data_IF_782296838206
#
_entry.id   IF_782296838206
#
_cell.length_a   1.000
_cell.length_b   1.000
_cell.length_c   1.000
_cell.angle_alpha   90.00
_cell.angle_beta   90.00
_cell.angle_gamma   90.00
#
_symmetry.space_group_name_H-M   'P 1'
#
loop_
_entity.id
_entity.type
_entity.pdbx_description
1 polymer ?
#
# COMPACT_ATOMS: atom_id res chain seq x y z
N UNK A 1 -51.17 -13.65 30.01
CA UNK A 1 -51.70 -12.79 29.55
C UNK A 1 -50.79 -11.35 30.58
N UNK A 2 -50.02 -11.47 30.04
CA UNK A 2 -49.37 -10.83 31.11
C UNK A 2 -49.90 -9.15 31.18
N UNK A 3 -50.41 -8.43 32.19
CA UNK A 3 -50.57 -7.02 32.26
C UNK A 3 -49.64 -6.49 32.91
N UNK A 4 -48.70 -5.86 31.34
CA UNK A 4 -47.68 -4.57 31.95
C UNK A 4 -48.06 -3.41 32.19
N UNK A 5 -47.47 -3.42 33.39
CA UNK A 5 -48.13 -1.62 33.67
C UNK A 5 -47.81 -0.74 32.88
N UNK A 6 -48.26 0.41 32.72
CA UNK A 6 -47.72 1.23 31.61
C UNK A 6 -46.76 1.62 31.83
N UNK A 7 -45.71 2.15 33.12
CA UNK A 7 -44.63 2.74 33.56
C UNK A 7 -43.84 1.31 32.80
N UNK A 8 -43.57 -0.42 33.06
CA UNK A 8 -43.20 -0.88 32.13
C UNK A 8 -42.52 -0.88 30.98
N UNK A 9 -43.83 -0.65 30.17
CA UNK A 9 -43.78 -0.69 28.39
C UNK A 9 -43.11 0.67 28.32
N UNK A 10 -43.20 1.87 28.85
CA UNK A 10 -42.31 2.76 28.76
C UNK A 10 -40.93 2.82 28.64
N UNK A 11 -40.79 1.87 29.62
CA UNK A 11 -38.81 1.85 30.01
C UNK A 11 -38.38 0.18 28.86
N UNK A 12 -39.15 -0.15 28.81
CA UNK A 12 -38.94 -1.44 27.91
C UNK A 12 -38.46 -0.64 26.34
N UNK A 13 -39.96 0.26 25.70
CA UNK A 13 -39.55 1.17 24.89
C UNK A 13 -38.16 1.98 24.73
N UNK A 14 -38.32 2.82 25.63
CA UNK A 14 -36.85 3.67 25.92
C UNK A 14 -35.37 2.59 25.76
N UNK A 15 -35.69 1.14 26.30
CA UNK A 15 -34.40 0.60 26.05
C UNK A 15 -33.88 0.22 25.19
N UNK A 16 -34.92 0.06 24.16
CA UNK A 16 -35.06 -0.49 22.79
C UNK A 16 -34.57 0.51 21.77
N UNK A 17 -35.17 1.83 22.33
CA UNK A 17 -35.35 2.62 20.86
C UNK A 17 -33.71 3.42 21.11
N UNK A 18 -33.15 3.67 22.29
CA UNK A 18 -31.31 3.77 22.89
C UNK A 18 -30.68 2.80 22.09
N UNK A 19 -30.72 1.63 22.53
CA UNK A 19 -30.37 0.73 21.80
C UNK A 19 -30.00 0.43 20.05
N UNK A 20 -30.90 1.01 19.59
CA UNK A 20 -31.34 1.09 18.02
C UNK A 20 -30.61 2.46 17.97
N UNK A 21 -30.66 3.85 18.53
CA UNK A 21 -30.08 4.72 18.40
C UNK A 21 -28.45 4.79 18.32
N UNK A 22 -28.37 4.15 19.42
CA UNK A 22 -26.39 3.70 19.74
C UNK A 22 -25.76 2.99 18.27
N UNK A 23 -27.04 1.72 18.02
CA UNK A 23 -26.03 0.93 17.28
C UNK A 23 -26.20 1.49 15.63
N UNK A 24 -27.13 2.68 15.42
CA UNK A 24 -27.15 3.18 14.07
C UNK A 24 -25.89 4.41 14.09
N UNK A 25 -25.72 4.80 15.51
CA UNK A 25 -24.93 6.07 15.63
C UNK A 25 -23.62 5.04 15.66
N UNK A 26 -23.21 4.11 15.83
CA UNK A 26 -22.12 3.18 15.53
C UNK A 26 -21.75 3.39 14.16
N UNK A 27 -22.85 2.76 13.54
CA UNK A 27 -22.50 2.31 12.06
C UNK A 27 -22.49 3.42 11.12
N UNK A 28 -23.12 4.77 11.55
CA UNK A 28 -22.41 6.00 10.97
C UNK A 28 -21.59 6.25 11.12
N UNK A 29 -20.70 6.11 12.72
CA UNK A 29 -19.44 6.48 13.00
C UNK A 29 -18.00 5.45 12.11
N UNK A 30 -18.35 4.22 11.60
CA UNK A 30 -17.95 3.08 11.49
C UNK A 30 -18.24 3.82 9.21
N UNK A 31 -19.26 4.18 8.85
CA UNK A 31 -19.26 5.11 7.46
C UNK A 31 -18.59 6.29 7.68
N UNK A 32 -19.08 6.90 8.12
CA UNK A 32 -17.93 8.45 8.46
C UNK A 32 -16.37 8.17 8.59
N UNK A 33 -15.84 6.90 9.58
CA UNK A 33 -14.33 7.27 9.60
C UNK A 33 -13.88 6.32 8.13
N UNK A 34 -14.58 5.73 7.00
CA UNK A 34 -14.54 4.31 5.82
C UNK A 34 -14.64 6.17 5.12
N UNK A 35 -15.07 7.55 4.91
CA UNK A 35 -15.05 8.39 4.03
C UNK A 35 -14.52 9.41 5.00
N UNK A 36 -13.94 9.81 5.49
CA UNK A 36 -12.83 10.36 5.99
C UNK A 36 -11.28 10.26 5.77
N UNK A 37 -11.21 10.35 4.59
CA UNK A 37 -9.89 10.09 4.18
C UNK A 37 -9.95 11.24 2.60
N UNK A 38 -10.89 12.46 2.50
CA UNK A 38 -10.82 13.56 1.22
C UNK A 38 -10.98 14.61 2.00
N UNK A 39 -9.54 15.44 2.71
CA UNK A 39 -9.84 16.79 2.51
C UNK A 39 -8.84 17.00 1.83
N UNK A 40 -9.72 17.69 0.60
CA UNK A 40 -9.36 18.34 -0.60
C UNK A 40 -8.19 19.89 -0.29
N UNK A 41 -6.92 19.54 -0.94
CA UNK A 41 -6.14 21.00 -1.12
C UNK A 41 -6.22 21.36 -2.25
N UNK A 42 -7.26 22.01 -3.00
CA UNK A 42 -6.92 22.72 -4.62
C UNK A 42 -5.67 23.49 -4.25
N UNK A 43 -4.42 23.50 -5.18
CA UNK A 43 -3.77 24.25 -5.73
C UNK A 43 -3.26 24.30 -7.05
N UNK A 44 -3.67 24.70 -8.08
CA UNK A 44 -3.45 25.30 -9.39
C UNK A 44 -1.91 25.62 -8.86
N UNK A 45 -1.20 25.25 -10.20
CA UNK A 45 0.25 25.89 -10.64
C UNK A 45 0.47 25.19 -12.28
N UNK A 46 -0.09 26.40 -13.45
CA UNK A 46 0.99 26.18 -14.43
C UNK A 46 2.41 26.12 -14.21
N UNK A 47 3.71 25.65 -14.62
CA UNK A 47 4.37 26.24 -15.64
C UNK A 47 5.20 24.89 -16.46
N UNK A 48 5.04 25.66 -17.60
CA UNK A 48 5.77 24.55 -19.16
C UNK A 48 7.35 25.79 -19.12
N UNK A 49 7.72 24.88 -18.74
CA UNK A 49 9.44 24.77 -19.10
C UNK A 49 10.35 24.05 -18.74
N UNK A 50 10.31 22.86 -19.20
CA UNK A 50 11.29 21.65 -18.67
C UNK A 50 12.00 21.16 -20.03
N UNK A 51 12.26 21.12 -21.37
CA UNK A 51 12.56 20.54 -22.45
C UNK A 51 13.77 20.55 -22.11
N UNK A 52 14.85 21.56 -22.26
CA UNK A 52 16.23 21.57 -22.32
C UNK A 52 16.83 21.38 -21.39
N UNK A 53 16.89 20.92 -19.76
CA UNK A 53 16.75 20.50 -18.81
C UNK A 53 17.10 18.91 -18.69
N UNK A 54 15.82 18.43 -18.64
CA UNK A 54 15.31 16.92 -19.15
C UNK A 54 16.63 16.10 -19.92
N UNK A 55 16.76 16.76 -20.91
CA UNK A 55 18.09 16.21 -22.07
C UNK A 55 19.63 15.78 -21.40
N UNK A 56 19.72 16.45 -20.87
CA UNK A 56 21.58 16.73 -19.88
C UNK A 56 21.37 15.40 -18.77
N UNK A 57 20.34 15.67 -18.18
CA UNK A 57 20.49 14.57 -16.96
C UNK A 57 20.43 13.26 -17.17
N UNK A 58 19.64 12.72 -18.46
CA UNK A 58 19.56 11.59 -19.33
C UNK A 58 20.84 11.01 -19.58
N UNK A 59 22.31 11.52 -19.62
CA UNK A 59 23.13 10.91 -20.14
C UNK A 59 24.26 10.74 -19.38
N UNK A 60 23.80 11.16 -17.91
CA UNK A 60 24.65 11.17 -16.63
C UNK A 60 24.25 10.26 -15.61
N UNK A 61 23.49 9.97 -15.53
CA UNK A 61 22.60 9.42 -14.78
C UNK A 61 22.72 7.94 -14.30
N UNK A 62 23.31 7.12 -13.15
CA UNK A 62 23.41 5.88 -13.38
C UNK A 62 22.24 5.11 -13.34
N UNK A 63 22.15 4.31 -14.55
CA UNK A 63 20.80 3.24 -14.25
C UNK A 63 20.53 2.23 -13.11
N UNK A 64 19.97 3.12 -12.33
CA UNK A 64 19.48 3.27 -11.28
C UNK A 64 18.08 1.54 -11.42
N UNK A 65 18.68 0.30 -11.60
CA UNK A 65 17.91 -0.39 -11.46
C UNK A 65 16.82 -0.75 -9.92
N UNK A 66 15.13 -0.90 -10.13
CA UNK A 66 14.52 -0.74 -9.26
C UNK A 66 13.68 -1.58 -9.89
N UNK A 67 13.44 -2.57 -9.04
CA UNK A 67 12.44 -3.48 -8.88
C UNK A 67 11.13 -3.06 -7.75
N UNK A 68 9.85 -3.05 -8.00
CA UNK A 68 9.12 -2.51 -7.80
C UNK A 68 7.73 -4.15 -7.32
N UNK A 69 8.00 -3.96 -6.08
CA UNK A 69 7.21 -5.15 -5.02
C UNK A 69 5.25 -4.57 -4.69
N UNK A 70 4.42 -4.45 -5.19
CA UNK A 70 3.09 -4.14 -4.74
C UNK A 70 2.54 -5.15 -4.27
N UNK A 71 2.14 -5.18 -3.26
CA UNK A 71 1.02 -5.95 -2.07
C UNK A 71 -0.61 -5.70 -2.19
N UNK A 72 -1.39 -6.96 -2.69
CA UNK A 72 -2.48 -6.82 -3.03
C UNK A 72 -3.00 -7.88 -2.92
N UNK A 73 -4.62 -7.51 -2.59
CA UNK A 73 -5.72 -8.47 -2.42
C UNK A 73 -6.47 -8.63 -3.86
N UNK A 74 -6.66 -10.22 -4.24
CA UNK A 74 -8.00 -10.70 -5.08
C UNK A 74 -8.83 -9.76 -5.40
N UNK A 75 -9.70 -8.76 -4.42
CA UNK A 75 -10.83 -8.16 -4.88
C UNK A 75 -9.87 -6.65 -5.23
N UNK A 76 -9.17 -6.22 -4.65
CA UNK A 76 -8.43 -4.90 -5.04
C UNK A 76 -7.29 -5.43 -6.42
N UNK A 77 -7.42 -6.30 -7.39
CA UNK A 77 -6.77 -6.41 -8.38
C UNK A 77 -7.00 -5.28 -9.34
N UNK A 78 -8.64 -5.31 -9.56
CA UNK A 78 -8.79 -4.77 -11.00
C UNK A 78 -9.65 -3.24 -10.15
N UNK A 79 -9.49 -2.80 -8.72
CA UNK A 79 -9.98 -1.80 -8.09
C UNK A 79 -8.83 -0.79 -7.91
N UNK A 80 -7.52 -1.37 -7.46
CA UNK A 80 -6.48 -0.74 -7.35
C UNK A 80 -4.67 -1.22 -8.20
N UNK A 81 -4.81 -1.80 -8.06
CA UNK A 81 -3.77 -2.80 -8.90
C UNK A 81 -3.27 -2.48 -10.17
N UNK A 82 -4.96 -2.37 -10.79
CA UNK A 82 -4.42 -2.26 -12.34
C UNK A 82 -4.16 -0.26 -12.07
N UNK A 83 -4.32 0.68 -11.59
CA UNK A 83 -4.12 1.87 -11.60
C UNK A 83 -2.38 2.14 -11.03
N UNK A 84 -1.92 1.17 -10.26
CA UNK A 84 -0.56 1.01 -10.01
C UNK A 84 0.02 1.08 -11.53
N UNK A 85 -0.31 -0.42 -12.29
CA UNK A 85 0.03 -0.85 -13.52
C UNK A 85 -0.02 0.44 -14.51
N UNK A 86 -1.13 0.93 -14.62
CA UNK A 86 -1.19 1.65 -15.38
C UNK A 86 -0.52 2.96 -15.08
N UNK A 87 -0.24 3.63 -14.02
CA UNK A 87 0.23 4.83 -13.38
C UNK A 87 2.23 4.79 -13.68
N UNK A 88 2.46 4.64 -12.17
CA UNK A 88 3.69 4.87 -11.62
C UNK A 88 4.27 3.77 -11.96
N UNK A 89 3.81 2.59 -12.08
CA UNK A 89 4.09 1.32 -12.07
C UNK A 89 5.48 0.87 -13.14
N UNK A 90 4.18 1.53 -14.61
CA UNK A 90 5.22 1.56 -15.92
C UNK A 90 6.53 2.25 -15.59
N UNK A 91 7.01 2.69 -14.58
CA UNK A 91 8.16 3.48 -14.55
C UNK A 91 9.03 2.92 -13.94
N UNK A 92 8.82 1.46 -12.83
CA UNK A 92 9.86 0.30 -12.82
C UNK A 92 10.54 -0.04 -13.46
N UNK A 93 11.58 -0.80 -13.16
CA UNK A 93 12.68 -1.82 -14.45
C UNK A 93 11.81 -3.12 -14.25
N UNK A 94 11.09 -3.24 -13.22
CA UNK A 94 10.64 -4.11 -13.07
C UNK A 94 9.36 -4.23 -11.99
N UNK A 95 8.02 -4.55 -12.20
CA UNK A 95 6.80 -4.23 -11.80
C UNK A 95 6.25 -5.77 -11.13
N UNK A 96 6.03 -6.44 -9.89
CA UNK A 96 5.52 -7.81 -9.44
C UNK A 96 4.64 -7.14 -8.69
N UNK A 97 3.31 -7.73 -8.90
CA UNK A 97 2.11 -7.59 -8.04
C UNK A 97 2.17 -8.79 -7.36
N UNK A 98 1.98 -8.93 -5.82
CA UNK A 98 2.17 -10.12 -4.54
C UNK A 98 0.76 -10.03 -4.08
N UNK A 99 0.07 -11.34 -4.19
CA UNK A 99 -1.47 -11.63 -3.82
C UNK A 99 -1.47 -13.00 -2.88
N UNK A 100 -2.78 -13.11 -2.64
CA UNK A 100 -3.16 -14.26 -2.34
C UNK A 100 -3.55 -15.69 -3.10
N UNK A 101 -3.80 -14.99 -4.96
CA UNK A 101 -4.37 -15.67 -5.51
C UNK A 101 -3.23 -14.93 -6.84
N UNK A 102 -3.41 -15.86 -7.78
CA UNK A 102 -2.90 -15.61 -9.35
C UNK A 102 -4.00 -14.59 -10.45
N UNK A 103 -3.39 -13.72 -10.83
CA UNK A 103 -4.21 -12.93 -12.06
C UNK A 103 -3.02 -12.51 -12.96
N UNK A 104 -3.01 -13.31 -14.38
CA UNK A 104 -2.61 -13.22 -15.30
C UNK A 104 -2.51 -11.86 -15.87
N UNK A 105 -3.50 -11.22 -16.52
CA UNK A 105 -3.50 -9.78 -16.89
C UNK A 105 -2.69 -8.99 -16.44
N UNK A 106 -2.23 -8.82 -15.05
CA UNK A 106 -1.37 -7.87 -14.16
C UNK A 106 -0.15 -8.68 -13.82
N UNK A 107 0.19 -10.23 -13.99
CA UNK A 107 0.93 -10.91 -13.70
C UNK A 107 1.43 -11.39 -12.29
N UNK A 108 0.20 -10.93 -12.02
CA UNK A 108 -0.07 -10.93 -9.83
C UNK A 108 0.52 -12.76 -9.43
N UNK A 109 1.39 -12.80 -8.74
CA UNK A 109 1.73 -14.14 -8.24
C UNK A 109 1.14 -13.80 -6.92
N UNK A 110 0.53 -15.64 -7.04
CA UNK A 110 0.48 -15.92 -5.43
C UNK A 110 1.55 -16.28 -4.91
N UNK A 111 1.79 -15.44 -3.37
CA UNK A 111 3.07 -15.93 -2.07
C UNK A 111 2.47 -16.62 -1.27
N UNK A 112 1.31 -16.53 -1.04
CA UNK A 112 0.48 -16.87 0.11
C UNK A 112 -0.71 -17.72 0.03
N UNK A 113 -0.79 -19.04 0.96
CA UNK A 113 -2.63 -19.70 0.78
C UNK A 113 -3.50 -18.89 0.76
N UNK A 114 -4.80 -19.04 -0.11
CA UNK A 114 -6.22 -18.57 0.18
C UNK A 114 -6.55 -18.57 1.78
N UNK A 115 -6.44 -19.12 2.57
CA UNK A 115 -6.56 -18.55 4.06
C UNK A 115 -6.12 -17.85 4.89
N UNK A 116 -4.98 -17.02 4.08
CA UNK A 116 -4.08 -16.22 4.85
C UNK A 116 -4.23 -14.50 3.88
N UNK A 117 -5.20 -14.47 3.40
CA UNK A 117 -5.86 -13.42 3.24
C UNK A 117 -6.61 -12.26 3.47
N UNK A 118 -6.71 -12.42 5.16
CA UNK A 118 -7.02 -11.41 6.16
C UNK A 118 -5.61 -10.49 6.88
N UNK A 119 -5.93 -9.33 6.72
CA UNK A 119 -4.58 -8.42 6.92
C UNK A 119 -3.80 -8.93 8.47
N UNK A 120 -4.43 -10.04 8.94
CA UNK A 120 -3.32 -10.59 9.73
C UNK A 120 -2.00 -11.51 9.36
N UNK A 121 -2.79 -11.46 8.08
CA UNK A 121 -1.34 -12.06 7.35
C UNK A 121 -0.32 -11.27 6.29
N UNK A 122 -0.67 -10.06 6.20
CA UNK A 122 0.31 -9.33 5.89
C UNK A 122 1.89 -9.21 5.77
N UNK A 123 2.51 -9.67 6.93
CA UNK A 123 3.70 -9.74 7.12
C UNK A 123 3.69 -11.22 6.49
N UNK A 124 2.83 -12.55 6.33
CA UNK A 124 3.55 -13.69 5.82
C UNK A 124 3.52 -13.46 4.24
N UNK A 125 2.78 -12.54 3.69
CA UNK A 125 2.56 -11.97 2.49
C UNK A 125 3.69 -11.31 2.24
N UNK A 126 4.08 -10.36 3.00
CA UNK A 126 5.56 -9.77 2.37
C UNK A 126 6.79 -10.32 2.80
N UNK A 127 6.50 -11.16 3.39
CA UNK A 127 8.31 -12.26 3.75
C UNK A 127 7.86 -13.20 2.50
N UNK A 128 6.92 -13.52 2.32
CA UNK A 128 6.83 -14.57 0.82
C UNK A 128 7.32 -13.84 -0.32
N UNK A 129 6.75 -12.86 -0.27
CA UNK A 129 6.58 -11.97 -1.50
C UNK A 129 8.32 -11.32 -1.60
N UNK A 130 8.72 -10.92 -0.42
CA UNK A 130 10.15 -11.07 -0.55
C UNK A 130 11.00 -11.88 -0.59
N UNK A 131 10.69 -12.95 -0.41
CA UNK A 131 11.61 -14.48 -0.81
C UNK A 131 11.51 -14.46 -1.92
N UNK A 132 10.34 -14.68 -2.68
CA UNK A 132 9.59 -14.87 -4.28
C UNK A 132 10.63 -13.92 -5.13
N UNK A 133 10.60 -12.79 -4.62
CA UNK A 133 11.53 -11.09 -5.12
C UNK A 133 12.77 -11.52 -5.31
N UNK A 134 13.98 -12.40 -4.12
CA UNK A 134 14.41 -12.15 -4.31
C UNK A 134 15.30 -13.58 -4.77
N UNK A 135 14.39 -14.72 -4.83
CA UNK A 135 15.12 -15.89 -5.60
C UNK A 135 15.08 -16.16 -6.92
N UNK A 136 14.29 -15.06 -7.22
CA UNK A 136 13.83 -14.91 -8.90
C UNK A 136 14.42 -13.61 -9.57
N UNK A 137 14.68 -12.48 -8.98
CA UNK A 137 15.20 -11.91 -9.48
C UNK A 137 16.58 -10.78 -8.51
N UNK A 138 16.96 -11.39 -7.48
CA UNK A 138 18.07 -10.75 -6.15
C UNK A 138 19.31 -10.35 -7.05
N UNK A 139 19.88 -10.89 -8.09
CA UNK A 139 21.04 -10.45 -8.94
C UNK A 139 20.73 -9.59 -9.85
N UNK A 140 19.50 -9.47 -10.51
CA UNK A 140 19.15 -8.39 -11.35
C UNK A 140 18.73 -6.88 -11.48
N UNK A 141 19.01 -6.45 -9.99
CA UNK A 141 18.25 -5.44 -9.60
C UNK A 141 19.28 -4.44 -8.68
N UNK A 142 19.72 -3.35 -8.27
CA UNK A 142 20.45 -2.86 -7.26
C UNK A 142 18.92 -3.05 -5.87
N UNK A 143 17.70 -2.22 -6.61
CA UNK A 143 16.77 -1.76 -5.21
C UNK A 143 15.81 -2.55 -5.74
N UNK A 144 14.95 -2.84 -4.22
CA UNK A 144 14.06 -3.21 -3.95
C UNK A 144 12.77 -2.47 -3.10
N UNK A 145 11.82 -2.45 -3.70
CA UNK A 145 11.06 -1.32 -3.04
C UNK A 145 9.29 -2.25 -2.89
N UNK A 146 9.08 -2.57 -1.49
CA UNK A 146 7.75 -3.07 -0.90
C UNK A 146 6.68 -1.74 -1.01
N UNK A 147 5.75 -1.68 -1.59
CA UNK A 147 4.89 -0.73 -2.01
C UNK A 147 3.55 -1.70 -1.86
N UNK A 148 2.20 -0.28 -1.28
CA UNK A 148 0.96 -1.05 -1.54
C UNK A 148 0.17 -0.85 -2.34
N UNK A 149 -1.08 -1.31 -2.83
CA UNK A 149 -1.40 -0.93 -4.02
C UNK A 149 -2.38 0.44 -3.93
N UNK A 150 -2.84 1.00 -2.94
CA UNK A 150 -3.27 2.39 -2.87
C UNK A 150 -2.11 3.08 -2.86
N UNK A 151 -0.35 3.06 -3.04
CA UNK A 151 0.48 3.98 -2.93
C UNK A 151 1.13 4.46 -4.21
N UNK A 152 1.05 5.98 -4.42
CA UNK A 152 1.99 6.48 -5.48
C UNK A 152 2.62 7.16 -5.72
N UNK A 153 4.40 6.29 -6.46
CA UNK A 153 5.17 6.69 -6.35
C UNK A 153 5.80 7.71 -7.82
N UNK A 154 6.78 8.84 -7.15
CA UNK A 154 7.36 9.45 -8.14
C UNK A 154 8.87 8.92 -8.27
N UNK A 155 9.33 7.66 -9.16
CA UNK A 155 10.08 7.28 -9.34
C UNK A 155 11.47 7.87 -9.90
N UNK A 156 11.16 9.39 -10.73
CA UNK A 156 12.07 10.20 -10.68
C UNK A 156 12.76 10.08 -9.53
N UNK A 157 11.69 10.96 -8.64
CA UNK A 157 12.45 11.86 -7.47
C UNK A 157 13.28 10.42 -6.85
N UNK A 158 12.81 9.21 -6.51
CA UNK A 158 13.27 7.87 -6.24
C UNK A 158 14.53 7.55 -6.71
N UNK A 159 14.84 7.32 -7.94
CA UNK A 159 15.90 7.11 -8.78
C UNK A 159 16.74 8.32 -8.45
N UNK A 160 16.91 9.17 -8.43
CA UNK A 160 17.58 10.82 -8.19
C UNK A 160 17.73 10.05 -6.40
N UNK A 161 16.93 10.22 -5.59
CA UNK A 161 17.50 10.01 -4.03
C UNK A 161 18.49 8.72 -4.03
N UNK A 162 18.33 7.32 -4.77
CA UNK A 162 18.99 6.49 -4.60
C UNK A 162 20.35 6.56 -5.29
N UNK A 163 20.72 7.29 -6.41
CA UNK A 163 21.85 7.65 -7.10
C UNK A 163 23.27 8.14 -6.24
N UNK A 164 23.39 8.14 -5.49
CA UNK A 164 24.36 9.03 -4.50
C UNK A 164 24.69 7.79 -3.53
N UNK A 165 23.94 6.26 -3.16
CA UNK A 165 24.08 5.87 -2.65
C UNK A 165 24.93 4.62 -3.27
N UNK A 166 25.91 3.82 -2.95
CA UNK A 166 26.18 2.85 -3.36
C UNK A 166 25.17 1.56 -2.94
N UNK A 167 24.77 0.64 -4.56
CA UNK A 167 24.14 -0.69 -4.30
C UNK A 167 24.79 -1.40 -3.42
N UNK A 168 25.97 -1.78 -3.29
CA UNK A 168 26.38 -2.75 -2.98
C UNK A 168 26.32 -2.91 -1.09
N UNK A 169 26.15 -1.42 -0.71
CA UNK A 169 26.18 -1.48 0.46
C UNK A 169 24.25 -1.89 1.25
N UNK A 170 24.51 -2.47 2.54
CA UNK A 170 23.62 -3.13 2.85
C UNK A 170 22.40 -1.52 3.36
N UNK A 171 22.03 -1.02 2.88
CA UNK A 171 20.81 0.42 3.23
C UNK A 171 19.69 -0.57 2.94
N UNK A 172 18.67 0.53 4.07
CA UNK A 172 17.11 0.53 3.85
C UNK A 172 16.79 1.82 4.38
N UNK A 173 15.63 2.31 3.28
CA UNK A 173 15.12 3.53 3.62
C UNK A 173 13.15 3.23 4.04
N UNK A 174 12.78 4.11 4.85
CA UNK A 174 11.45 3.77 4.69
C UNK A 174 11.38 5.05 6.33
N UNK A 175 9.64 4.86 6.11
CA UNK A 175 9.17 5.59 7.50
C UNK A 175 8.85 4.42 8.74
N UNK A 176 10.04 5.01 9.41
CA UNK A 176 9.62 4.15 10.65
C UNK A 176 8.70 4.85 11.30
N UNK A 177 7.52 4.07 11.51
CA UNK A 177 6.54 3.70 12.52
C UNK A 177 6.48 3.49 14.12
N UNK A 178 6.29 4.37 15.15
CA UNK A 178 6.35 4.31 16.59
C UNK A 178 5.01 3.91 16.98
N UNK A 179 4.33 2.60 17.30
CA UNK A 179 3.16 2.21 18.08
C UNK A 179 3.01 1.15 18.61
N UNK A 180 2.87 1.97 20.04
CA UNK A 180 3.07 0.91 21.06
C UNK A 180 4.14 0.37 21.70
N UNK A 181 5.72 0.99 21.42
CA UNK A 181 6.77 1.17 21.94
C UNK A 181 7.10 -0.13 20.68
N UNK A 182 6.77 -0.54 19.69
CA UNK A 182 7.02 -1.20 18.47
C UNK A 182 7.41 -0.24 17.44
N UNK A 183 8.60 -0.33 16.71
CA UNK A 183 9.48 -0.31 15.28
C UNK A 183 8.39 -0.96 13.95
N UNK A 184 8.01 -0.34 13.48
CA UNK A 184 7.09 -0.70 12.01
C UNK A 184 7.80 -0.16 10.80
N UNK A 185 7.85 -0.65 10.07
CA UNK A 185 8.39 -0.57 8.45
C UNK A 185 7.03 0.12 7.47
N UNK A 186 6.88 1.19 7.16
CA UNK A 186 5.24 0.80 6.03
C UNK A 186 5.57 0.82 4.82
N UNK A 187 6.84 2.01 4.05
CA UNK A 187 7.46 1.58 3.04
C UNK A 187 9.16 1.58 3.14
N UNK A 188 9.28 0.27 2.65
CA UNK A 188 10.68 -0.08 2.52
C UNK A 188 11.47 -0.26 1.41
N UNK A 189 12.63 0.89 1.30
CA UNK A 189 13.20 0.09 0.30
C UNK A 189 14.86 -0.48 0.83
N UNK A 190 15.16 -1.81 0.12
CA UNK A 190 16.00 -2.48 0.66
C UNK A 190 16.74 -2.79 -0.67
N UNK A 191 18.52 -2.93 -0.61
CA UNK A 191 19.47 -2.96 -0.87
C UNK A 191 19.27 -4.79 -0.69
N UNK A 192 20.17 -4.86 -2.56
CA UNK A 192 19.86 -6.47 -3.01
C UNK A 192 21.39 -7.32 -1.84
N UNK A 193 22.15 -6.81 -1.02
CA UNK A 193 22.83 -6.97 -0.17
C UNK A 193 21.85 -7.12 1.66
N UNK A 194 20.75 -7.11 1.74
CA UNK A 194 19.54 -6.88 2.77
C UNK A 194 18.94 -8.70 3.01
N UNK A 195 19.34 -8.76 1.89
CA UNK A 195 18.32 -10.52 1.67
C UNK A 195 19.71 -11.60 2.14
#
# INVERSE_FOLDING_TARGET
MVKLKSGQLHLFTGFVTGFVCAFMLILNIYDVHIDISCWSTSSSSDCSTSTAAHRFERDLAPDIRVLCMVLTCPENVELKAQHVHATWGKRCNKLIFVSSENYEPLGVVKVVEPHAGSYTDLWDKTREGFRYVWREYGDQYDWFVKADDDTYIIMENMRRMLSVYDPAMPLYFGYQMKRYNVKVFCLAILNAKFF
#
